data_IF_896241802664
#
_entry.id   IF_896241802664
#
_cell.length_a   1.000
_cell.length_b   1.000
_cell.length_c   1.000
_cell.angle_alpha   90.00
_cell.angle_beta   90.00
_cell.angle_gamma   90.00
#
_symmetry.space_group_name_H-M   'P 1'
#
loop_
_entity.id
_entity.type
_entity.pdbx_description
1 polymer ?
#
# COMPACT_ATOMS: atom_id res chain seq x y z
N UNK A 1 -2.65 -16.82 -2.25
CA UNK A 1 -2.86 -15.07 -2.69
C UNK A 1 -3.19 -15.55 -4.64
N UNK A 2 -4.57 -15.30 -5.02
CA UNK A 2 -4.43 -15.43 -6.21
C UNK A 2 -3.61 -14.43 -7.13
N UNK A 3 -3.03 -14.92 -7.91
CA UNK A 3 -1.80 -13.87 -8.55
C UNK A 3 -2.46 -12.93 -9.88
N UNK A 4 -3.67 -12.90 -9.90
CA UNK A 4 -4.13 -12.48 -11.31
C UNK A 4 -5.83 -11.69 -10.89
N UNK A 5 -5.77 -10.63 -9.64
CA UNK A 5 -6.83 -9.77 -9.63
C UNK A 5 -6.64 -8.36 -9.81
N UNK A 6 -6.72 -7.92 -10.59
CA UNK A 6 -6.51 -6.55 -11.09
C UNK A 6 -7.17 -5.54 -9.80
N UNK A 7 -6.54 -4.65 -9.04
CA UNK A 7 -6.99 -4.04 -8.30
C UNK A 7 -6.65 -2.64 -8.28
N UNK A 8 -7.21 -1.46 -7.42
CA UNK A 8 -6.80 0.18 -7.85
C UNK A 8 -5.40 0.26 -6.82
N UNK A 9 -4.91 1.24 -7.00
CA UNK A 9 -3.55 1.74 -6.76
C UNK A 9 -4.03 2.02 -5.12
N UNK A 10 -4.99 2.90 -5.07
CA UNK A 10 -5.56 3.37 -3.83
C UNK A 10 -6.82 2.75 -3.53
N UNK A 11 -7.30 1.85 -2.77
CA UNK A 11 -8.51 1.21 -1.99
C UNK A 11 -8.93 2.76 -1.21
N UNK A 12 -10.17 2.65 -1.47
CA UNK A 12 -10.76 3.85 -0.49
C UNK A 12 -11.85 2.94 0.13
N UNK A 13 -12.22 3.27 0.98
CA UNK A 13 -13.47 2.53 2.35
C UNK A 13 -14.52 2.93 1.65
N UNK A 14 -15.76 1.80 1.84
CA UNK A 14 -16.81 2.24 0.33
C UNK A 14 -18.01 3.14 1.55
N UNK A 15 -17.67 3.18 2.59
CA UNK A 15 -18.97 4.04 3.51
C UNK A 15 -18.03 5.38 3.60
N UNK A 16 -16.42 5.69 4.30
CA UNK A 16 -15.71 6.71 4.80
C UNK A 16 -15.22 7.33 3.83
N UNK A 17 -15.32 7.14 2.73
CA UNK A 17 -14.51 7.01 1.42
C UNK A 17 -13.10 7.84 1.65
N UNK A 18 -12.67 7.33 3.13
CA UNK A 18 -11.09 7.74 3.44
C UNK A 18 -10.15 6.44 2.77
N UNK A 19 -9.05 6.77 2.76
CA UNK A 19 -8.15 5.90 2.37
C UNK A 19 -7.60 4.75 2.92
N UNK A 20 -8.11 3.27 2.42
CA UNK A 20 -7.59 1.98 3.20
C UNK A 20 -6.59 1.30 3.23
N UNK A 21 -6.62 1.67 1.94
CA UNK A 21 -5.21 0.74 1.51
C UNK A 21 -4.03 1.37 0.16
N UNK A 22 -3.02 1.32 0.59
CA UNK A 22 -2.28 2.12 -0.95
C UNK A 22 -1.86 0.67 -1.19
N UNK A 23 -1.92 0.16 -2.32
CA UNK A 23 -0.87 -0.77 -3.10
C UNK A 23 -0.05 -0.25 -4.01
N UNK A 24 1.16 -0.39 -3.62
CA UNK A 24 2.32 -0.03 -5.01
C UNK A 24 3.60 -0.63 -4.86
N UNK A 25 3.53 -1.66 -5.79
CA UNK A 25 4.96 -2.39 -5.49
C UNK A 25 5.11 -2.32 -7.19
N UNK A 26 6.23 -1.28 -7.96
CA UNK A 26 6.61 -1.63 -9.24
C UNK A 26 7.34 -2.81 -10.16
N UNK A 27 7.98 -3.50 -9.21
CA UNK A 27 8.57 -4.87 -9.36
C UNK A 27 7.51 -6.09 -9.76
N UNK A 28 6.37 -6.30 -9.21
CA UNK A 28 5.33 -7.03 -9.17
C UNK A 28 4.17 -6.55 -9.61
N UNK A 29 4.30 -5.28 -10.68
CA UNK A 29 3.14 -4.86 -11.45
C UNK A 29 3.32 -5.92 -12.79
N UNK A 30 2.09 -6.37 -13.24
CA UNK A 30 1.93 -6.82 -14.59
C UNK A 30 1.85 -6.05 -15.60
N UNK A 31 2.79 -6.50 -16.87
CA UNK A 31 2.20 -5.13 -17.96
C UNK A 31 0.93 -5.63 -18.31
N UNK A 32 0.15 -4.09 -17.66
CA UNK A 32 -1.25 -3.82 -18.08
C UNK A 32 -1.49 -4.19 -18.92
N UNK A 33 -2.49 -5.15 -19.17
CA UNK A 33 -3.72 -5.27 -20.66
C UNK A 33 -5.10 -5.31 -20.58
N UNK A 34 -5.58 -4.57 -20.15
CA UNK A 34 -6.93 -4.63 -19.77
C UNK A 34 -7.72 -3.07 -19.67
N UNK A 35 -6.87 -1.88 -20.56
CA UNK A 35 -7.59 -0.75 -20.41
C UNK A 35 -8.65 -0.97 -21.81
N UNK A 36 -8.96 -1.85 -22.20
CA UNK A 36 -10.18 -1.87 -23.17
C UNK A 36 -11.50 -2.05 -22.59
N UNK A 37 -11.80 -1.91 -21.37
CA UNK A 37 -12.90 -1.85 -20.50
C UNK A 37 -13.13 -0.74 -19.57
N UNK A 38 -12.23 -0.04 -19.64
CA UNK A 38 -12.00 1.70 -18.80
C UNK A 38 -12.81 2.42 -20.06
N UNK A 39 -13.59 2.29 -20.67
CA UNK A 39 -14.15 3.43 -21.65
C UNK A 39 -14.86 4.60 -20.18
N UNK A 40 -13.98 5.43 -21.03
CA UNK A 40 -14.83 6.84 -20.31
C UNK A 40 -16.07 7.07 -21.26
N UNK A 41 -17.36 7.05 -20.76
CA UNK A 41 -18.61 7.56 -21.19
C UNK A 41 -18.65 8.45 -22.36
N UNK A 42 -17.28 8.28 -23.57
CA UNK A 42 -17.32 9.29 -24.85
C UNK A 42 -17.59 8.31 -25.26
N UNK A 43 -18.58 8.24 -26.14
CA UNK A 43 -19.56 7.83 -27.12
C UNK A 43 -18.10 7.43 -28.92
N UNK A 44 -16.98 8.22 -28.75
CA UNK A 44 -16.23 8.30 -29.44
C UNK A 44 -15.03 6.97 -29.80
N UNK A 45 -15.54 6.03 -28.54
CA UNK A 45 -14.20 4.76 -28.77
C UNK A 45 -12.84 4.85 -28.66
N UNK A 46 -12.56 5.90 -28.66
CA UNK A 46 -11.23 6.06 -28.09
C UNK A 46 -10.47 5.64 -26.78
N UNK A 47 -10.30 4.39 -26.49
CA UNK A 47 -9.47 3.67 -25.21
C UNK A 47 -7.81 4.11 -25.23
N UNK A 48 -7.59 5.10 -25.79
CA UNK A 48 -6.15 5.50 -26.41
C UNK A 48 -5.55 6.58 -24.84
N UNK A 49 -6.84 6.93 -24.53
CA UNK A 49 -6.20 8.66 -23.82
C UNK A 49 -6.26 7.95 -22.08
N UNK A 50 -6.91 6.79 -21.98
CA UNK A 50 -6.72 6.34 -20.39
C UNK A 50 -5.51 5.78 -20.08
N UNK A 51 -4.34 5.65 -20.64
CA UNK A 51 -3.07 4.94 -21.02
C UNK A 51 -2.27 5.81 -20.62
N UNK A 52 -1.91 6.99 -21.19
CA UNK A 52 -1.43 8.13 -21.03
C UNK A 52 -1.94 8.85 -20.14
N UNK A 53 -3.23 9.11 -19.32
CA UNK A 53 -3.21 9.97 -18.37
C UNK A 53 -3.15 9.25 -16.96
N UNK A 54 -3.19 8.04 -16.89
CA UNK A 54 -2.83 6.64 -15.73
C UNK A 54 -1.26 6.91 -15.54
N UNK A 55 -0.48 6.83 -16.87
CA UNK A 55 0.86 7.14 -16.85
C UNK A 55 1.60 8.74 -16.04
N UNK A 56 1.01 9.58 -16.35
CA UNK A 56 0.68 10.84 -15.49
C UNK A 56 1.04 10.74 -14.61
N UNK A 57 -0.62 10.22 -14.18
CA UNK A 57 -1.30 10.54 -12.41
C UNK A 57 -0.13 9.39 -11.93
N UNK A 58 0.47 8.50 -12.46
CA UNK A 58 1.60 7.95 -12.04
C UNK A 58 2.59 7.92 -11.42
N UNK A 59 3.27 8.89 -12.29
CA UNK A 59 4.57 10.18 -12.14
C UNK A 59 4.07 11.01 -11.37
N UNK A 60 2.78 11.81 -11.18
CA UNK A 60 2.81 12.86 -9.94
C UNK A 60 2.60 12.08 -8.82
N UNK A 61 2.00 10.79 -8.60
CA UNK A 61 2.35 10.13 -7.04
C UNK A 61 3.38 9.86 -6.81
N UNK A 62 4.69 9.27 -8.20
CA UNK A 62 5.96 9.03 -7.36
C UNK A 62 6.60 10.33 -7.28
N UNK A 63 6.80 11.76 -7.82
CA UNK A 63 6.83 12.49 -7.47
C UNK A 63 6.44 13.39 -5.79
N UNK A 64 5.15 12.84 -5.80
CA UNK A 64 4.73 13.28 -4.08
C UNK A 64 5.34 12.15 -3.03
N UNK A 65 5.77 10.89 -3.59
CA UNK A 65 6.10 9.60 -2.18
C UNK A 65 7.58 10.28 -2.44
N UNK A 66 8.28 11.00 -3.21
CA UNK A 66 9.91 11.05 -2.83
C UNK A 66 10.24 12.82 -2.40
N UNK A 67 9.10 13.36 -2.32
CA UNK A 67 8.87 14.51 -1.70
C UNK A 67 9.83 14.80 -0.55
N UNK A 68 10.88 14.92 -0.13
CA UNK A 68 11.93 14.76 1.26
C UNK A 68 11.02 14.91 2.64
N UNK A 69 9.62 15.85 2.49
CA UNK A 69 8.93 16.08 3.67
C UNK A 69 8.29 14.69 4.25
N UNK A 70 7.82 14.24 3.06
CA UNK A 70 7.58 13.13 3.24
C UNK A 70 8.15 11.30 3.47
N UNK A 71 9.44 11.47 3.66
CA UNK A 71 10.12 10.36 3.52
C UNK A 71 10.95 10.43 4.95
N UNK A 72 10.83 9.25 5.40
CA UNK A 72 11.29 9.10 6.61
C UNK A 72 13.05 8.46 6.63
N UNK A 73 14.17 8.49 6.94
CA UNK A 73 15.00 7.67 7.08
C UNK A 73 15.36 7.70 8.25
N UNK A 74 15.59 5.99 8.14
CA UNK A 74 16.47 4.87 9.25
C UNK A 74 17.13 4.24 8.85
N UNK A 75 18.34 4.10 9.50
CA UNK A 75 19.36 2.74 9.32
C UNK A 75 19.40 2.07 10.50
N UNK A 76 18.11 0.91 9.98
CA UNK A 76 18.35 -0.01 10.69
C UNK A 76 20.23 -0.86 11.75
N UNK A 77 19.97 -1.51 12.69
CA UNK A 77 21.15 -1.53 12.94
C UNK A 77 20.73 -3.37 13.53
N UNK A 78 21.66 -3.74 13.51
CA UNK A 78 21.82 -5.21 14.15
C UNK A 78 21.25 -5.72 15.82
N UNK A 79 19.76 -6.45 15.68
CA UNK A 79 19.04 -6.38 16.73
C UNK A 79 18.22 -5.70 16.80
N UNK A 80 17.34 -4.94 15.96
CA UNK A 80 16.84 -3.60 15.74
C UNK A 80 15.06 -4.80 14.99
N UNK A 81 13.94 -4.14 15.09
CA UNK A 81 13.21 -4.10 14.40
C UNK A 81 12.45 -3.03 14.03
N UNK A 82 11.63 -3.27 12.88
CA UNK A 82 10.45 -2.18 12.62
C UNK A 82 9.65 -2.78 12.28
N UNK A 83 8.40 -2.19 12.83
CA UNK A 83 7.01 -2.81 12.55
C UNK A 83 6.45 -1.79 11.78
N UNK A 84 5.43 -1.75 10.69
CA UNK A 84 5.02 -0.71 10.21
C UNK A 84 3.65 -1.26 9.28
N UNK A 85 2.29 -0.62 9.30
CA UNK A 85 1.60 -0.89 9.09
C UNK A 85 1.45 -0.90 7.12
N UNK A 86 1.67 -2.16 6.32
CA UNK A 86 1.98 -2.41 5.17
C UNK A 86 0.72 -1.72 4.17
N UNK A 87 -0.21 -1.78 4.51
CA UNK A 87 -1.28 -0.64 4.01
C UNK A 87 -1.58 0.49 3.83
N UNK A 88 -0.53 1.37 4.75
CA UNK A 88 -0.65 2.81 4.62
C UNK A 88 0.68 3.28 4.44
N UNK A 89 2.14 2.45 4.80
CA UNK A 89 3.53 3.14 4.75
C UNK A 89 4.14 1.96 3.26
N UNK A 90 4.68 3.06 2.68
CA UNK A 90 5.31 2.47 1.44
C UNK A 90 6.90 2.28 2.20
N UNK A 91 7.94 1.60 1.63
CA UNK A 91 8.89 1.19 2.29
C UNK A 91 9.85 1.25 1.47
N UNK A 92 11.32 1.61 1.42
CA UNK A 92 12.30 1.16 0.46
C UNK A 92 14.13 0.81 0.65
N UNK A 93 14.70 0.80 0.09
CA UNK A 93 16.34 1.20 0.57
C UNK A 93 16.50 1.81 -0.50
N UNK A 94 16.77 3.21 -0.59
CA UNK A 94 17.48 4.60 -1.61
C UNK A 94 19.09 4.07 -2.39
N UNK A 95 19.45 3.87 -1.18
CA UNK A 95 21.11 3.55 -0.71
C UNK A 95 21.49 1.93 -1.09
N UNK A 96 22.22 1.97 -2.29
CA UNK A 96 22.74 0.56 -2.38
C UNK A 96 23.89 -0.09 -1.14
N UNK A 97 23.95 -0.78 -1.40
CA UNK A 97 24.48 -1.37 -0.07
C UNK A 97 26.03 -2.76 -0.56
N UNK A 98 26.86 -2.51 -0.34
CA UNK A 98 28.18 -3.43 -0.03
C UNK A 98 28.73 -4.27 0.84
N UNK A 99 28.74 -5.39 0.52
CA UNK A 99 28.86 -6.61 2.17
C UNK A 99 27.90 -7.35 1.96
N UNK A 100 27.87 -8.01 3.36
CA UNK A 100 26.55 -9.09 3.31
C UNK A 100 25.83 -8.12 4.85
N UNK A 101 24.64 -8.50 4.52
CA UNK A 101 23.39 -8.22 4.84
C UNK A 101 22.28 -9.36 4.97
N UNK A 102 21.99 -9.37 6.19
CA UNK A 102 21.07 -10.42 6.36
C UNK A 102 19.74 -9.79 7.32
N UNK A 103 18.56 -9.71 6.51
CA UNK A 103 17.37 -9.28 7.66
C UNK A 103 16.02 -10.78 7.61
N UNK A 104 15.11 -10.98 8.21
CA UNK A 104 14.08 -11.28 8.39
C UNK A 104 13.04 -10.87 9.00
N UNK A 105 12.37 -10.98 7.93
CA UNK A 105 10.68 -10.18 7.74
C UNK A 105 9.51 -11.36 8.05
N UNK A 106 8.55 -10.91 8.62
CA UNK A 106 7.39 -11.79 9.07
C UNK A 106 6.31 -10.75 8.48
N UNK A 107 5.06 -11.69 8.59
CA UNK A 107 3.85 -10.62 8.55
C UNK A 107 2.75 -11.20 9.56
N UNK A 108 1.88 -10.04 10.13
CA UNK A 108 0.94 -11.06 11.13
C UNK A 108 -0.55 -9.69 10.35
N UNK A 109 -1.31 -10.58 10.16
CA UNK A 109 -2.63 -10.22 9.49
C UNK A 109 -2.96 -8.94 10.50
N UNK A 110 -3.70 -7.67 9.97
CA UNK A 110 -4.03 -6.43 10.52
C UNK A 110 -5.30 -6.98 11.59
N UNK A 111 -6.22 -8.27 11.46
CA UNK A 111 -7.58 -8.36 12.06
C UNK A 111 -6.85 -8.70 13.32
N UNK A 112 -5.82 -9.43 13.60
CA UNK A 112 -4.91 -10.02 14.67
C UNK A 112 -4.41 -9.08 15.47
N UNK A 113 -3.67 -7.99 14.88
CA UNK A 113 -3.45 -7.12 15.34
C UNK A 113 -3.88 -6.21 16.26
N UNK A 114 -5.42 -5.77 15.71
CA UNK A 114 -6.23 -4.85 15.93
C UNK A 114 -7.00 -5.72 17.43
N UNK A 115 -7.14 -6.83 17.34
CA UNK A 115 -7.62 -7.72 18.42
C UNK A 115 -6.74 -7.71 19.63
N UNK A 116 -5.35 -8.23 19.43
CA UNK A 116 -4.81 -8.25 20.57
C UNK A 116 -4.66 -6.74 21.32
N UNK A 117 -4.72 -5.73 20.25
CA UNK A 117 -4.93 -4.10 21.03
C UNK A 117 -5.65 -3.91 21.60
N UNK A 118 -7.08 -4.18 21.44
CA UNK A 118 -8.16 -4.05 22.08
C UNK A 118 -8.45 -4.54 23.34
N UNK A 119 -7.96 -6.26 23.66
CA UNK A 119 -7.76 -7.43 24.48
C UNK A 119 -6.54 -6.15 25.52
N UNK A 120 -5.73 -5.63 24.56
CA UNK A 120 -4.56 -4.80 25.82
C UNK A 120 -4.88 -3.77 26.34
N UNK A 121 -5.82 -2.63 25.76
CA UNK A 121 -6.63 -1.57 26.36
C UNK A 121 -7.74 -1.81 27.13
N UNK A 122 -8.46 -2.36 26.56
CA UNK A 122 -10.02 -2.33 27.11
C UNK A 122 -10.09 -3.30 28.25
N UNK A 123 -10.69 -3.11 29.68
CA UNK A 123 -10.74 -3.95 30.46
C UNK A 123 -11.66 -4.91 30.13
N UNK A 124 -11.76 -6.82 30.14
CA UNK A 124 -12.55 -7.41 30.07
C UNK A 124 -13.97 -7.06 30.12
N UNK A 125 -14.27 -6.92 31.13
CA UNK A 125 -15.69 -5.94 31.40
C UNK A 125 -16.93 -5.20 29.91
N UNK A 126 -15.85 -3.92 30.30
CA UNK A 126 -16.35 -2.95 28.76
C UNK A 126 -16.21 -3.41 27.46
N UNK A 127 -15.28 -4.63 27.26
CA UNK A 127 -14.82 -5.18 26.32
C UNK A 127 -16.27 -5.77 26.35
N UNK A 128 -16.69 -7.12 26.87
CA UNK A 128 -18.34 -7.78 26.62
C UNK A 128 -19.66 -6.92 26.12
N UNK A 129 -19.58 -5.55 27.09
CA UNK A 129 -20.42 -4.70 26.77
C UNK A 129 -20.81 -3.72 25.67
N UNK A 130 -19.60 -3.80 24.55
CA UNK A 130 -19.82 -3.15 23.61
C UNK A 130 -19.97 -4.55 22.56
N UNK A 131 -19.89 -6.02 22.76
CA UNK A 131 -19.97 -6.87 21.67
C UNK A 131 -21.70 -6.66 21.31
#
# INVERSE_FOLDING_TARGET
MEPNTSRSIIELNPVTNEVEMIRWNTSDRSSFMNFSNLSTNDDNGDGGEVLPLFYKAMFKFHEILEFPKYEFWYKLKPGQCLIFDNWRLLHSRKTSFTGERRMCGAYINRDDFISRLKTLNIKRDDLLNSL
#
